data_IF_522601712621
#
_entry.id   IF_522601712621
#
_cell.length_a   1.000
_cell.length_b   1.000
_cell.length_c   1.000
_cell.angle_alpha   90.00
_cell.angle_beta   90.00
_cell.angle_gamma   90.00
#
_symmetry.space_group_name_H-M   'P 1'
#
loop_
_entity.id
_entity.type
_entity.pdbx_description
1 polymer ?
#
# COMPACT_ATOMS: atom_id res chain seq x y z
N UNK A 1 39.59 -0.44 9.65
CA UNK A 1 38.67 -1.74 8.58
C UNK A 1 37.52 -1.07 9.06
N UNK A 2 37.01 -0.38 7.69
CA UNK A 2 35.54 0.34 7.65
C UNK A 2 34.70 -1.25 7.67
N UNK A 3 33.73 -0.67 8.50
CA UNK A 3 32.46 -1.48 8.84
C UNK A 3 31.55 -1.70 7.81
N UNK A 4 32.08 -2.04 6.57
CA UNK A 4 31.43 -2.51 5.73
C UNK A 4 30.11 -3.10 5.86
N UNK A 5 29.81 -4.35 6.90
CA UNK A 5 29.20 -5.52 6.96
C UNK A 5 27.90 -5.03 8.05
N UNK A 6 27.55 -3.66 8.09
CA UNK A 6 26.58 -3.30 9.04
C UNK A 6 25.42 -3.28 8.47
N UNK A 7 25.29 -3.02 7.20
CA UNK A 7 24.06 -2.65 6.57
C UNK A 7 23.68 -3.03 5.67
N UNK A 8 23.14 -3.94 5.12
CA UNK A 8 22.41 -5.10 3.61
C UNK A 8 21.58 -4.26 3.39
N UNK A 9 21.04 -4.39 1.84
CA UNK A 9 19.70 -3.84 1.42
C UNK A 9 19.80 -4.35 0.63
N UNK A 10 18.28 -4.33 0.12
CA UNK A 10 17.65 -5.05 -0.76
C UNK A 10 16.51 -4.23 -1.86
N UNK A 11 16.58 -3.72 -3.14
CA UNK A 11 16.31 -3.15 -3.94
C UNK A 11 14.08 -3.58 -3.96
N UNK A 12 13.40 -2.76 -4.06
CA UNK A 12 12.07 -3.23 -4.44
C UNK A 12 11.96 -2.46 -5.76
N UNK A 13 12.00 -3.42 -6.79
CA UNK A 13 11.85 -2.85 -8.15
C UNK A 13 10.22 -2.45 -8.87
N UNK A 14 9.32 -3.06 -8.37
CA UNK A 14 7.94 -3.01 -8.71
C UNK A 14 7.55 -1.93 -8.20
N UNK A 15 7.62 -0.90 -6.95
CA UNK A 15 7.71 0.39 -6.59
C UNK A 15 7.74 1.16 -7.62
N UNK A 16 9.40 1.42 -8.12
CA UNK A 16 9.79 2.28 -9.13
C UNK A 16 9.43 1.90 -10.31
N UNK A 17 9.01 0.27 -11.14
CA UNK A 17 8.56 0.88 -12.13
C UNK A 17 6.77 1.41 -11.98
N UNK A 18 5.96 0.96 -10.99
CA UNK A 18 4.90 1.40 -11.02
C UNK A 18 5.17 3.10 -10.87
N UNK A 19 5.79 3.87 -10.41
CA UNK A 19 6.17 5.36 -10.66
C UNK A 19 6.69 5.64 -12.23
N UNK A 20 7.27 5.16 -12.96
CA UNK A 20 8.08 4.98 -14.23
C UNK A 20 6.64 4.89 -15.00
N UNK A 21 5.61 3.98 -14.44
CA UNK A 21 4.67 3.43 -15.53
C UNK A 21 3.92 5.00 -16.07
N UNK A 22 3.28 4.99 -16.74
CA UNK A 22 2.36 5.62 -17.77
C UNK A 22 0.76 5.33 -17.56
N UNK A 23 0.08 6.00 -18.19
CA UNK A 23 -1.60 5.35 -18.27
C UNK A 23 -2.13 6.80 -19.12
N UNK A 24 -3.22 6.25 -19.83
CA UNK A 24 -3.74 6.63 -20.44
C UNK A 24 -5.01 7.55 -19.79
N UNK A 25 -5.61 8.70 -19.66
CA UNK A 25 -6.69 9.03 -18.57
C UNK A 25 -7.37 10.48 -19.68
N UNK A 26 -8.83 9.97 -20.45
CA UNK A 26 -9.22 10.60 -21.20
C UNK A 26 -8.31 10.72 -22.89
N UNK A 27 -8.15 10.09 -23.09
CA UNK A 27 -7.26 10.26 -24.56
C UNK A 27 -6.10 10.87 -24.13
N UNK A 28 -5.30 11.63 -22.89
CA UNK A 28 -4.58 11.62 -22.51
C UNK A 28 -3.27 10.70 -21.95
N UNK A 29 -2.05 10.65 -22.35
CA UNK A 29 -1.28 9.92 -21.05
C UNK A 29 -0.55 11.19 -19.75
N UNK A 30 -1.09 10.21 -18.61
CA UNK A 30 -0.75 10.21 -17.67
C UNK A 30 0.97 9.64 -17.40
N UNK A 31 1.75 10.45 -15.88
CA UNK A 31 2.61 9.53 -15.58
C UNK A 31 2.18 9.35 -14.45
N UNK A 32 2.64 8.35 -14.14
CA UNK A 32 3.19 7.73 -12.44
C UNK A 32 1.71 7.09 -11.81
N UNK A 33 1.19 6.15 -12.74
CA UNK A 33 -0.12 5.51 -12.82
C UNK A 33 -0.57 5.13 -11.39
N UNK A 34 0.31 4.76 -10.48
CA UNK A 34 -0.15 3.98 -9.24
C UNK A 34 0.69 4.94 -8.38
N UNK A 35 2.29 5.43 -7.88
CA UNK A 35 3.03 5.91 -6.91
C UNK A 35 3.37 7.21 -7.76
N UNK A 36 2.91 7.90 -6.71
CA UNK A 36 3.71 9.34 -6.39
C UNK A 36 4.55 9.85 -6.19
N UNK A 37 5.43 9.01 -4.85
CA UNK A 37 6.74 9.18 -4.51
C UNK A 37 7.10 7.71 -4.06
N UNK A 38 8.20 7.95 -3.45
CA UNK A 38 8.75 6.59 -2.61
C UNK A 38 7.92 5.54 -1.78
N UNK A 39 8.54 4.86 -0.87
CA UNK A 39 7.85 3.89 0.23
C UNK A 39 7.50 4.30 1.41
N UNK A 40 6.33 5.08 1.46
CA UNK A 40 6.43 5.10 2.81
C UNK A 40 5.76 4.68 4.46
N UNK A 41 4.80 3.69 3.82
CA UNK A 41 4.25 2.45 4.53
C UNK A 41 5.02 1.25 4.44
N UNK A 42 5.16 0.98 5.57
CA UNK A 42 5.73 -0.61 6.05
C UNK A 42 5.21 -0.99 7.07
N UNK A 43 4.90 -2.09 7.14
CA UNK A 43 5.16 -3.54 8.18
C UNK A 43 4.83 -4.78 8.35
N UNK A 44 5.05 -5.06 8.98
CA UNK A 44 5.43 -6.66 8.98
C UNK A 44 3.86 -7.60 9.21
N UNK A 45 3.34 -8.69 8.65
CA UNK A 45 2.54 -9.31 9.21
C UNK A 45 2.03 -10.66 8.56
N UNK A 46 1.12 -11.36 9.61
CA UNK A 46 0.78 -12.90 8.50
C UNK A 46 0.16 -12.86 7.22
N UNK A 47 -0.44 -13.24 6.37
CA UNK A 47 -1.00 -13.55 5.45
C UNK A 47 -2.57 -12.71 5.44
N UNK A 48 -3.08 -12.38 4.73
CA UNK A 48 -4.69 -11.94 4.74
C UNK A 48 -5.26 -13.40 4.48
N UNK A 49 -6.12 -13.60 5.52
CA UNK A 49 -7.07 -14.19 5.45
C UNK A 49 -6.79 -15.86 6.56
N UNK A 50 -5.58 -15.51 7.10
CA UNK A 50 -5.01 -16.03 7.93
C UNK A 50 -4.23 -14.91 9.48
N UNK A 51 -5.12 -14.35 10.14
CA UNK A 51 -4.25 -13.26 10.80
C UNK A 51 -3.41 -13.96 12.03
N UNK A 52 -3.83 -14.98 12.63
CA UNK A 52 -2.87 -15.76 13.18
C UNK A 52 -1.68 -16.76 12.41
N UNK A 53 -1.19 -16.76 11.63
CA UNK A 53 -0.38 -17.09 11.13
C UNK A 53 1.01 -16.68 11.35
N UNK A 54 1.73 -17.92 12.01
CA UNK A 54 3.32 -17.28 12.31
C UNK A 54 3.98 -16.89 11.02
N UNK A 55 4.15 -16.90 9.97
CA UNK A 55 4.77 -16.82 9.12
C UNK A 55 4.00 -14.96 8.83
N UNK A 56 5.49 -14.40 8.97
CA UNK A 56 6.09 -12.89 8.66
C UNK A 56 5.52 -12.32 7.01
N UNK A 57 5.48 -11.91 6.38
CA UNK A 57 5.99 -11.59 5.32
C UNK A 57 5.69 -9.94 4.97
N UNK A 58 6.96 -8.61 4.85
CA UNK A 58 6.89 -7.43 4.11
C UNK A 58 5.60 -6.82 3.75
N UNK A 59 4.98 -6.61 3.90
CA UNK A 59 3.93 -5.39 3.51
C UNK A 59 4.64 -3.63 3.23
N UNK A 60 4.32 -3.60 2.36
CA UNK A 60 4.71 -2.08 1.76
C UNK A 60 3.80 -1.63 0.55
N UNK A 61 2.94 -0.28 1.30
CA UNK A 61 2.37 1.07 0.58
C UNK A 61 3.26 1.97 0.43
N UNK A 62 2.72 2.52 -0.84
CA UNK A 62 3.22 3.41 -1.85
C UNK A 62 2.42 4.45 -1.63
N UNK A 63 2.63 5.55 -2.49
CA UNK A 63 1.83 7.19 -2.49
C UNK A 63 1.18 6.74 -4.13
N UNK A 64 -0.07 7.18 -3.91
CA UNK A 64 -0.38 6.56 -4.89
C UNK A 64 -1.26 8.40 -5.46
N UNK A 65 -1.59 8.83 -6.82
CA UNK A 65 -1.64 10.41 -6.99
C UNK A 65 -3.07 10.91 -6.72
N UNK A 66 -3.23 11.71 -6.22
CA UNK A 66 -4.35 12.04 -5.95
C UNK A 66 -5.11 12.92 -6.91
N UNK A 67 -4.97 12.83 -8.17
CA UNK A 67 -5.59 13.71 -9.47
C UNK A 67 -6.90 13.49 -8.95
N UNK A 68 -7.70 14.56 -8.60
CA UNK A 68 -9.15 14.40 -8.62
C UNK A 68 -10.03 14.19 -9.92
N UNK A 69 -9.09 14.26 -11.17
CA UNK A 69 -9.55 14.05 -12.52
C UNK A 69 -9.65 12.86 -12.63
N UNK A 70 -8.61 12.18 -12.18
CA UNK A 70 -8.78 10.85 -12.65
C UNK A 70 -9.56 9.71 -11.35
N UNK A 71 -10.09 8.70 -12.12
CA UNK A 71 -10.76 7.61 -12.11
C UNK A 71 -10.38 5.77 -11.30
N UNK A 72 -9.04 6.20 -12.00
CA UNK A 72 -7.90 4.96 -11.69
C UNK A 72 -7.14 5.39 -10.49
N UNK A 73 -7.63 6.09 -9.53
CA UNK A 73 -6.37 6.30 -8.20
C UNK A 73 -7.36 6.57 -6.89
N UNK A 74 -8.84 5.74 -6.97
CA UNK A 74 -9.22 5.20 -6.30
C UNK A 74 -9.22 4.31 -4.94
N UNK A 75 -7.63 3.89 -5.24
CA UNK A 75 -7.50 2.61 -4.72
C UNK A 75 -6.30 3.00 -3.89
N UNK A 76 -5.52 2.35 -2.54
CA UNK A 76 -4.57 2.52 -2.24
C UNK A 76 -4.14 0.90 -3.09
N UNK A 77 -2.71 0.96 -2.94
CA UNK A 77 -1.83 0.08 -3.32
C UNK A 77 -0.81 -0.82 -2.20
N UNK A 78 -0.78 -2.23 -1.82
CA UNK A 78 -0.04 -2.99 -0.77
C UNK A 78 0.95 -3.95 -1.21
N UNK A 79 1.87 -4.10 -1.54
CA UNK A 79 2.52 -5.23 -2.23
C UNK A 79 2.69 -6.30 -0.87
N UNK A 80 2.96 -7.38 -1.18
CA UNK A 80 3.33 -8.53 -0.31
C UNK A 80 4.74 -9.34 -1.03
N UNK A 81 5.80 -8.96 0.06
CA UNK A 81 6.74 -10.05 0.11
C UNK A 81 7.11 -10.86 0.96
N UNK A 82 7.64 -11.77 0.55
CA UNK A 82 8.05 -12.90 1.19
C UNK A 82 9.33 -12.72 1.44
N UNK A 83 10.23 -12.51 2.53
CA UNK A 83 11.52 -12.33 2.99
C UNK A 83 12.70 -13.43 3.06
N UNK A 84 12.37 -14.58 3.62
CA UNK A 84 13.16 -15.72 3.59
C UNK A 84 13.85 -16.14 2.37
N UNK A 85 13.40 -15.57 1.43
CA UNK A 85 14.55 -16.23 0.20
C UNK A 85 15.59 -14.90 -0.11
N UNK A 86 15.51 -13.53 0.48
CA UNK A 86 15.82 -12.16 -0.14
C UNK A 86 17.75 -11.97 0.42
N UNK A 87 18.11 -12.97 0.98
CA UNK A 87 19.55 -13.08 1.34
C UNK A 87 20.25 -12.92 -0.06
N UNK A 88 19.81 -13.73 -1.41
CA UNK A 88 20.82 -13.77 -2.87
C UNK A 88 20.43 -12.31 -3.27
N UNK A 89 19.44 -11.65 -2.43
CA UNK A 89 19.35 -10.11 -3.52
C UNK A 89 20.25 -9.14 -2.61
N UNK A 90 20.64 -9.61 -1.19
CA UNK A 90 21.28 -8.73 -0.19
C UNK A 90 22.86 -8.10 -0.73
N UNK A 91 23.01 -6.80 -0.47
CA UNK A 91 24.06 -6.02 -1.07
C UNK A 91 24.71 -4.83 0.01
N UNK A 92 25.33 -4.94 0.08
CA UNK A 92 26.08 -3.99 0.89
C UNK A 92 25.66 -2.36 0.23
N UNK A 93 25.01 -1.66 1.34
CA UNK A 93 24.84 -0.13 0.99
C UNK A 93 26.19 0.65 0.78
N UNK A 94 26.53 1.18 -0.38
CA UNK A 94 27.84 1.77 -1.10
C UNK A 94 27.09 3.32 -0.69
N UNK A 95 27.88 4.06 -0.22
CA UNK A 95 27.79 5.65 -0.69
C UNK A 95 27.99 5.98 -2.15
N UNK A 96 27.42 6.59 -3.24
CA UNK A 96 27.30 6.66 -4.49
C UNK A 96 27.64 5.65 -5.62
N UNK A 97 27.25 4.34 -4.79
CA UNK A 97 27.01 2.93 -5.45
C UNK A 97 26.16 2.44 -5.23
N UNK A 98 25.05 2.86 -6.04
CA UNK A 98 23.92 2.10 -5.41
C UNK A 98 23.62 0.86 -6.54
N UNK A 99 23.40 -0.05 -5.82
CA UNK A 99 22.73 -1.66 -6.42
C UNK A 99 20.73 -1.56 -6.65
N UNK A 100 20.81 -2.52 -7.31
CA UNK A 100 19.30 -2.95 -8.02
C UNK A 100 19.18 -4.33 -8.03
N UNK A 101 20.15 -4.95 -7.16
CA UNK A 101 19.63 -6.50 -6.32
C UNK A 101 18.42 -6.39 -5.81
N UNK A 102 17.94 -6.81 -6.39
CA UNK A 102 16.10 -7.27 -5.29
C UNK A 102 14.90 -8.02 -6.25
N UNK A 103 14.13 -8.34 -5.66
CA UNK A 103 13.01 -8.69 -6.58
C UNK A 103 12.03 -7.58 -7.37
N UNK A 104 11.91 -8.44 -8.18
CA UNK A 104 11.45 -7.42 -9.99
C UNK A 104 9.79 -7.50 -9.61
N UNK A 105 9.28 -8.23 -9.03
CA UNK A 105 7.48 -8.41 -8.54
C UNK A 105 7.84 -8.91 -7.28
N UNK A 106 6.60 -8.26 -6.63
CA UNK A 106 5.79 -8.38 -5.49
C UNK A 106 5.42 -9.96 -5.20
N UNK A 107 4.96 -10.48 -4.39
CA UNK A 107 4.69 -11.62 -4.15
C UNK A 107 3.15 -11.58 -4.61
N UNK A 108 2.76 -10.40 -3.95
CA UNK A 108 1.04 -10.25 -4.59
C UNK A 108 1.06 -8.84 -4.39
N UNK A 109 -0.02 -8.05 -4.71
CA UNK A 109 -0.36 -6.75 -5.51
C UNK A 109 -1.88 -6.50 -4.58
N UNK A 110 -1.98 -5.84 -3.99
CA UNK A 110 -3.18 -6.07 -3.71
C UNK A 110 -3.73 -4.35 -3.65
N UNK A 111 -4.86 -4.20 -3.80
CA UNK A 111 -5.49 -3.02 -4.00
C UNK A 111 -6.99 -2.32 -2.97
N UNK A 112 -6.97 -1.48 -2.09
CA UNK A 112 -8.15 -1.42 -1.50
C UNK A 112 -8.76 0.10 -1.37
N UNK A 113 -10.59 -0.26 -2.14
CA UNK A 113 -11.03 0.75 -2.16
C UNK A 113 -11.14 1.80 -1.08
N UNK A 114 -10.49 2.81 -0.85
CA UNK A 114 -10.70 3.87 -0.05
C UNK A 114 -11.14 4.96 -0.29
N UNK A 115 -11.52 5.34 -1.80
CA UNK A 115 -11.35 6.65 -2.36
C UNK A 115 -10.28 7.24 -2.85
N UNK A 116 -10.74 8.49 -3.34
CA UNK A 116 -9.27 9.68 -3.34
C UNK A 116 -8.49 9.53 -1.90
N UNK A 117 -7.15 9.62 -2.50
CA UNK A 117 -5.99 10.21 -1.42
C UNK A 117 -5.20 10.82 -1.95
N UNK A 118 -4.61 12.19 -1.66
CA UNK A 118 -3.73 13.28 -1.87
C UNK A 118 -2.74 12.27 -2.14
N UNK A 119 -1.74 11.49 -1.34
CA UNK A 119 -0.62 11.05 -1.79
C UNK A 119 -0.50 9.19 -1.42
N UNK A 120 -1.75 8.48 -1.22
CA UNK A 120 -1.83 7.50 -0.16
C UNK A 120 -1.32 7.28 0.87
N UNK A 121 -1.25 5.48 0.73
CA UNK A 121 -0.82 5.21 2.66
C UNK A 121 0.51 5.78 2.65
N UNK A 122 0.01 6.87 3.80
CA UNK A 122 1.69 6.90 4.41
C UNK A 122 2.18 5.98 5.73
N UNK A 123 1.40 5.59 6.13
CA UNK A 123 1.71 4.81 7.18
C UNK A 123 0.92 3.66 7.32
N UNK A 124 1.72 2.33 7.51
CA UNK A 124 1.00 0.99 7.35
C UNK A 124 1.04 0.20 8.90
N UNK A 125 0.71 0.09 9.52
CA UNK A 125 0.73 -0.66 10.78
C UNK A 125 -0.53 -2.11 10.55
N UNK A 126 0.29 -3.34 11.28
CA UNK A 126 -0.38 -4.60 11.64
C UNK A 126 -0.56 -4.82 13.15
N UNK A 127 -1.59 -5.15 13.48
CA UNK A 127 -1.99 -5.20 15.02
C UNK A 127 -2.20 -6.48 15.48
N UNK A 128 -1.29 -7.22 15.97
CA UNK A 128 -1.64 -8.77 16.33
C UNK A 128 -2.61 -8.53 17.45
N UNK A 129 -3.26 -7.64 18.08
CA UNK A 129 -4.36 -7.83 19.18
C UNK A 129 -5.88 -8.09 18.24
N UNK A 130 -5.97 -7.17 17.17
CA UNK A 130 -6.84 -7.31 16.57
C UNK A 130 -6.81 -8.26 15.17
N UNK A 131 -5.57 -8.32 14.88
CA UNK A 131 -5.21 -9.31 13.63
C UNK A 131 -5.56 -8.26 12.24
N UNK A 132 -5.84 -7.47 12.39
CA UNK A 132 -6.14 -6.20 11.32
C UNK A 132 -5.14 -5.35 11.00
N UNK A 133 -4.60 -4.90 9.65
CA UNK A 133 -3.88 -3.82 9.36
C UNK A 133 -4.63 -2.54 8.89
N UNK A 134 -3.89 -1.30 9.60
CA UNK A 134 -4.49 0.43 9.96
C UNK A 134 -3.17 0.89 8.96
N UNK A 135 -3.92 1.28 7.87
CA UNK A 135 -3.82 2.39 6.95
C UNK A 135 -4.18 3.98 7.08
N UNK A 136 -3.45 5.04 7.57
CA UNK A 136 -3.22 6.08 7.72
C UNK A 136 -2.93 6.97 6.04
N UNK A 137 -4.03 7.57 5.75
CA UNK A 137 -3.67 8.47 4.17
C UNK A 137 -3.61 9.94 4.75
N UNK A 138 -2.83 10.50 3.38
CA UNK A 138 -3.22 12.28 3.33
C UNK A 138 -4.68 11.94 2.88
N UNK A 139 -5.65 13.26 3.57
CA UNK A 139 -7.13 13.25 2.86
C UNK A 139 -7.16 13.41 2.17
N UNK A 140 -8.22 13.11 1.14
CA UNK A 140 -8.26 12.79 -0.39
C UNK A 140 -9.00 14.61 -0.36
N UNK A 141 -9.85 14.48 -1.79
CA UNK A 141 -10.34 15.83 -2.16
C UNK A 141 -11.58 16.18 -3.38
N UNK A 142 -11.80 14.52 -3.23
CA UNK A 142 -12.89 14.07 -3.96
C UNK A 142 -14.32 14.30 -3.38
N UNK A 143 -14.78 15.16 -3.83
CA UNK A 143 -16.32 15.36 -3.03
C UNK A 143 -17.39 13.83 -3.16
N UNK A 144 -17.06 12.92 -4.19
CA UNK A 144 -18.15 11.68 -4.21
C UNK A 144 -17.63 10.89 -3.00
N UNK A 145 -16.78 10.65 -2.23
CA UNK A 145 -16.41 10.02 -1.20
C UNK A 145 -16.11 10.75 -0.18
N UNK A 146 -16.04 10.01 1.00
CA UNK A 146 -16.40 10.65 2.29
C UNK A 146 -14.50 11.26 2.91
N UNK A 147 -13.51 10.86 2.03
CA UNK A 147 -12.38 11.35 2.41
C UNK A 147 -12.17 10.98 3.90
N UNK A 148 -11.89 9.67 4.01
CA UNK A 148 -11.48 9.57 5.54
C UNK A 148 -9.83 9.96 5.64
N UNK A 149 -9.46 9.79 6.58
CA UNK A 149 -7.82 9.82 7.07
C UNK A 149 -7.39 8.32 7.53
N UNK A 150 -8.30 7.71 8.08
CA UNK A 150 -7.76 6.29 8.61
C UNK A 150 -9.09 5.26 8.22
N UNK A 151 -7.64 4.34 7.68
CA UNK A 151 -9.03 2.70 7.12
C UNK A 151 -8.56 1.58 7.87
N UNK A 152 -9.23 0.58 8.28
CA UNK A 152 -8.68 -0.95 8.55
C UNK A 152 -9.16 -1.65 7.38
N UNK A 153 -8.12 -2.48 7.74
CA UNK A 153 -7.64 -3.39 6.39
C UNK A 153 -8.56 -4.88 6.96
N UNK A 154 -9.52 -5.73 6.99
CA UNK A 154 -9.84 -6.93 7.26
C UNK A 154 -8.06 -7.77 7.14
N UNK A 155 -7.86 -8.02 8.18
CA UNK A 155 -6.81 -9.49 8.48
C UNK A 155 -7.30 -10.81 8.41
N UNK A 156 -8.35 -10.77 8.58
CA UNK A 156 -9.17 -12.13 8.50
C UNK A 156 -9.35 -12.94 7.24
N UNK A 157 -9.94 -11.72 6.22
CA UNK A 157 -10.14 -11.76 4.88
C UNK A 157 -9.49 -12.35 4.03
N UNK A 158 -9.37 -13.13 3.30
CA UNK A 158 -8.60 -13.22 2.20
C UNK A 158 -8.62 -11.87 0.93
N UNK A 159 -8.09 -11.97 0.17
CA UNK A 159 -7.99 -11.36 -1.23
C UNK A 159 -8.89 -11.42 -2.09
N UNK A 160 -10.32 -11.00 -2.34
CA UNK A 160 -10.89 -10.95 -3.90
C UNK A 160 -10.42 -10.69 -5.02
N UNK A 161 -11.28 -11.45 -5.96
CA UNK A 161 -10.89 -11.08 -7.40
C UNK A 161 -12.00 -9.85 -7.56
N UNK A 162 -11.02 -8.99 -8.03
CA UNK A 162 -12.15 -7.26 -8.77
C UNK A 162 -11.70 -7.00 -9.81
N UNK A 163 -12.25 -5.62 -10.36
CA UNK A 163 -11.52 -5.11 -11.21
C UNK A 163 -11.32 -3.82 -10.88
N UNK A 164 -10.38 -2.81 -11.51
CA UNK A 164 -10.27 -1.54 -11.77
C UNK A 164 -9.82 -1.20 -13.10
N UNK A 165 -11.01 -0.14 -13.62
CA UNK A 165 -11.15 0.38 -14.65
C UNK A 165 -10.27 1.45 -14.89
N UNK A 166 -9.16 1.50 -16.07
CA UNK A 166 -8.40 2.43 -16.21
C UNK A 166 -8.32 2.90 -17.84
N UNK A 167 -8.89 4.32 -18.31
CA UNK A 167 -9.26 4.46 -19.21
C UNK A 167 -10.07 3.12 -20.68
N UNK A 168 -10.84 2.97 -20.23
CA UNK A 168 -11.71 1.95 -20.46
C UNK A 168 -11.06 0.33 -20.77
N UNK A 169 -9.95 0.35 -19.92
CA UNK A 169 -9.48 -0.97 -19.96
C UNK A 169 -9.69 -1.76 -18.43
N UNK A 170 -10.22 -2.77 -18.62
CA UNK A 170 -10.51 -3.58 -17.27
C UNK A 170 -9.57 -4.14 -16.59
N UNK A 171 -8.68 -3.72 -15.87
CA UNK A 171 -7.67 -5.22 -15.31
C UNK A 171 -8.41 -5.29 -14.36
N UNK A 172 -8.03 -6.79 -13.85
CA UNK A 172 -8.13 -7.81 -13.08
C UNK A 172 -7.16 -7.81 -12.23
N UNK A 173 -7.42 -7.31 -10.28
CA UNK A 173 -6.57 -7.29 -9.49
C UNK A 173 -6.99 -7.94 -8.44
N UNK A 174 -6.09 -8.52 -7.20
CA UNK A 174 -6.78 -9.01 -6.10
C UNK A 174 -6.55 -7.37 -4.99
N UNK A 175 -8.10 -7.55 -4.36
CA UNK A 175 -8.86 -6.88 -3.79
C UNK A 175 -8.67 -6.94 -2.42
N UNK A 176 -8.60 -6.00 -1.44
CA UNK A 176 -8.56 -6.18 0.36
C UNK A 176 -9.69 -5.57 0.56
N UNK A 177 -10.64 -5.91 1.43
CA UNK A 177 -11.70 -5.29 2.08
C UNK A 177 -11.25 -4.83 3.56
N UNK A 178 -12.02 -3.71 3.61
CA UNK A 178 -12.03 -2.70 4.55
C UNK A 178 -12.93 -3.31 5.39
N UNK A 179 -12.33 -3.30 7.21
CA UNK A 179 -13.37 -4.10 8.00
C UNK A 179 -14.28 -3.08 8.67
N UNK A 180 -15.58 -4.31 8.69
CA UNK A 180 -16.80 -3.07 8.97
C UNK A 180 -16.44 -2.67 10.49
N UNK A 181 -15.75 -1.25 10.54
CA UNK A 181 -15.91 -0.61 11.79
C UNK A 181 -15.82 1.24 11.25
N UNK A 182 -16.11 1.90 12.04
CA UNK A 182 -16.20 3.26 11.82
C UNK A 182 -17.36 3.93 11.56
N UNK A 183 -16.70 5.22 10.52
CA UNK A 183 -17.73 5.85 10.17
C UNK A 183 -18.20 5.38 8.38
N UNK A 184 -19.00 4.73 8.48
CA UNK A 184 -19.63 4.19 6.84
C UNK A 184 -20.37 5.19 6.34
N UNK A 185 -20.05 5.61 4.88
CA UNK A 185 -20.78 6.20 3.89
C UNK A 185 -21.71 5.38 3.19
N UNK A 186 -22.78 5.91 3.27
CA UNK A 186 -24.05 5.38 3.11
C UNK A 186 -23.75 5.48 0.99
N UNK A 187 -23.05 6.42 0.62
CA UNK A 187 -23.48 6.06 -1.04
C UNK A 187 -22.53 5.34 -1.35
N UNK A 188 -20.74 5.59 -1.02
CA UNK A 188 -19.96 4.19 -1.31
C UNK A 188 -19.74 2.76 -0.71
N UNK A 189 -19.98 3.24 0.71
CA UNK A 189 -20.17 1.94 0.93
C UNK A 189 -18.94 1.64 1.94
N UNK A 190 -17.97 2.65 1.41
CA UNK A 190 -16.23 3.22 2.32
C UNK A 190 -16.27 2.85 3.92
N UNK A 191 -15.83 2.30 4.61
CA UNK A 191 -15.69 2.76 5.96
C UNK A 191 -14.19 2.91 6.49
N UNK A 192 -14.22 3.89 7.06
CA UNK A 192 -12.83 4.62 7.93
C UNK A 192 -13.43 5.63 9.03
N UNK A 193 -12.14 6.48 9.54
CA UNK A 193 -12.30 6.87 10.52
C UNK A 193 -11.77 8.60 10.05
N UNK A 194 -12.06 9.97 10.69
CA UNK A 194 -11.79 11.19 10.04
C UNK A 194 -10.51 11.41 11.29
N UNK A 195 -9.58 11.07 11.09
CA UNK A 195 -7.77 11.45 11.94
C UNK A 195 -7.15 11.89 11.22
N UNK A 196 -7.22 13.25 11.95
CA UNK A 196 -6.21 14.40 11.04
C UNK A 196 -4.75 14.32 11.76
N UNK A 197 -4.46 12.65 12.10
CA UNK A 197 -2.82 12.47 12.56
C UNK A 197 -2.31 11.83 11.45
N UNK A 198 -3.14 11.35 10.74
CA UNK A 198 -3.27 10.30 9.76
C UNK A 198 -2.11 9.89 9.08
N UNK A 199 -1.34 11.80 8.62
CA UNK A 199 0.31 11.92 8.27
C UNK A 199 1.01 11.30 9.15
N UNK A 200 0.84 10.92 10.59
CA UNK A 200 1.50 10.46 11.27
C UNK A 200 2.06 9.10 11.40
N UNK A 201 3.12 9.09 12.15
CA UNK A 201 3.38 7.35 12.52
C UNK A 201 2.60 6.38 13.43
N UNK A 202 2.06 5.22 12.80
CA UNK A 202 1.13 4.35 13.67
C UNK A 202 2.03 3.36 14.25
N UNK A 203 1.91 3.03 15.47
CA UNK A 203 2.29 1.99 16.65
C UNK A 203 1.73 1.40 17.35
N UNK A 204 1.19 0.03 17.03
CA UNK A 204 0.39 -1.15 17.83
C UNK A 204 1.14 -0.59 19.20
N UNK A 205 0.49 -0.37 20.17
CA UNK A 205 1.00 -0.45 21.53
C UNK A 205 0.63 -1.70 22.31
N UNK A 206 0.22 -2.58 21.63
CA UNK A 206 -0.59 -3.58 22.51
C UNK A 206 -1.41 -3.85 23.71
N UNK A 207 -2.52 -4.77 23.53
CA UNK A 207 -2.94 -5.40 24.83
C UNK A 207 -4.41 -4.76 25.01
N UNK A 208 -4.39 -4.07 24.45
CA UNK A 208 -5.57 -3.12 24.14
C UNK A 208 -6.52 -1.99 25.60
#
# INVERSE_FOLDING_TARGET
>A
AEKEDLLRTVYLQEPVIDYEATVQVDGKVKEHRYACSGIDGLTFGPAFGDPKGKKQYLYVAYGVYGDTTRSDNDHQVILKYDIDKWGKYESHLLQGKLHRSGPKKAMSKYFVKTGNSTYGIQNLAYDAYTGNFYAAVYRGKKSIFPNYDLFVIDGSKKATKGIITTDNKAEKVEMLQLANGGRKDANTGITGWVFPWGSTGLCPVGGG
#
